data_IF_163769558380
#
_entry.id   IF_163769558380
#
_cell.length_a   1.000
_cell.length_b   1.000
_cell.length_c   1.000
_cell.angle_alpha   90.00
_cell.angle_beta   90.00
_cell.angle_gamma   90.00
#
_symmetry.space_group_name_H-M   'P 1'
#
loop_
_entity.id
_entity.type
_entity.pdbx_description
1 polymer ?
#
# COMPACT_ATOMS: atom_id res chain seq x y z
N UNK A 1 50.04 10.81 32.21
CA UNK A 1 49.05 9.92 32.59
C UNK A 1 47.92 10.93 31.90
N UNK A 2 47.48 10.73 30.43
CA UNK A 2 46.65 11.68 29.82
C UNK A 2 45.66 10.36 29.10
N UNK A 3 44.61 10.46 29.63
CA UNK A 3 43.40 9.31 29.34
C UNK A 3 42.66 10.04 27.74
N UNK A 4 42.41 8.28 26.62
CA UNK A 4 42.64 8.76 25.62
C UNK A 4 40.69 8.40 25.98
N UNK A 5 39.60 9.34 25.41
CA UNK A 5 38.48 9.03 25.66
C UNK A 5 38.18 8.64 23.68
N UNK A 6 38.14 7.61 23.59
CA UNK A 6 37.56 6.77 22.52
C UNK A 6 36.11 7.34 22.14
N UNK A 7 35.79 7.95 21.44
CA UNK A 7 33.80 8.14 20.84
C UNK A 7 34.28 6.94 19.51
N UNK A 8 33.22 5.94 19.87
CA UNK A 8 32.99 5.35 19.18
C UNK A 8 31.62 5.32 18.68
N UNK A 9 31.43 6.05 17.20
CA UNK A 9 30.08 6.50 16.47
C UNK A 9 29.09 5.64 16.14
N UNK A 10 27.69 5.66 17.08
CA UNK A 10 26.59 4.49 17.18
C UNK A 10 25.80 4.70 15.94
N UNK A 11 26.60 3.58 15.44
CA UNK A 11 25.72 3.33 14.06
C UNK A 11 23.84 3.33 13.64
N UNK A 12 23.35 4.68 14.10
CA UNK A 12 21.85 4.58 13.19
C UNK A 12 21.53 3.79 11.98
N UNK A 13 21.31 2.73 12.21
CA UNK A 13 20.29 2.38 11.05
C UNK A 13 19.03 1.02 11.55
N UNK A 14 18.53 1.89 12.44
CA UNK A 14 17.37 1.58 13.31
C UNK A 14 16.25 2.37 12.51
N UNK A 15 15.76 1.73 11.49
CA UNK A 15 13.95 3.05 10.93
C UNK A 15 13.18 3.05 12.11
N UNK A 16 13.42 3.59 12.96
CA UNK A 16 12.38 4.16 14.64
C UNK A 16 10.97 4.77 13.53
N UNK A 17 10.02 3.54 14.34
CA UNK A 17 8.61 4.11 13.83
C UNK A 17 8.29 4.98 14.89
N UNK A 18 8.06 6.19 13.58
CA UNK A 18 7.74 7.73 14.04
C UNK A 18 6.14 7.62 14.98
N UNK A 19 6.04 7.37 16.23
CA UNK A 19 5.00 7.16 17.56
C UNK A 19 4.74 8.65 17.63
N UNK A 20 4.33 9.40 16.47
CA UNK A 20 3.74 10.76 17.14
C UNK A 20 2.27 10.63 17.55
N UNK A 21 1.83 11.45 18.59
CA UNK A 21 0.77 11.88 18.83
C UNK A 21 -0.29 12.37 17.57
N UNK A 22 -1.84 11.96 17.32
CA UNK A 22 -2.29 12.14 15.91
C UNK A 22 -2.46 13.82 16.56
N UNK A 23 -1.73 14.45 17.37
CA UNK A 23 -2.52 15.97 17.38
C UNK A 23 -1.10 16.70 16.79
N UNK A 24 -0.39 16.01 16.62
CA UNK A 24 1.10 16.36 16.49
C UNK A 24 1.26 16.44 15.05
N UNK A 25 1.01 15.67 14.39
CA UNK A 25 0.52 14.96 12.98
C UNK A 25 -0.71 15.87 12.26
N UNK A 26 -1.23 16.07 13.07
CA UNK A 26 -2.03 17.50 12.57
C UNK A 26 -1.68 18.66 12.40
N UNK A 27 -1.07 19.04 13.13
CA UNK A 27 -0.32 20.43 13.37
C UNK A 27 0.55 20.64 12.40
N UNK A 28 1.62 19.49 11.97
CA UNK A 28 2.85 19.52 10.85
C UNK A 28 1.43 19.55 9.95
N UNK A 29 0.61 18.99 9.70
CA UNK A 29 0.10 19.07 8.25
C UNK A 29 -1.02 20.41 7.89
N UNK A 30 -1.20 20.69 9.10
CA UNK A 30 -1.72 22.73 8.86
C UNK A 30 -0.66 23.50 8.52
N UNK A 31 0.31 23.47 9.22
CA UNK A 31 1.46 23.96 8.79
C UNK A 31 1.79 23.70 7.59
N UNK A 32 2.17 22.52 7.05
CA UNK A 32 1.98 22.35 5.27
C UNK A 32 1.50 22.92 4.52
N UNK A 33 0.05 22.46 5.02
CA UNK A 33 -0.86 23.39 3.62
C UNK A 33 -0.99 24.48 3.94
N UNK A 34 -0.50 25.01 4.95
CA UNK A 34 -1.03 26.58 5.39
C UNK A 34 0.33 27.52 4.45
N UNK A 35 1.52 27.03 4.44
CA UNK A 35 2.85 27.72 3.88
C UNK A 35 3.28 27.28 2.50
N UNK A 36 2.89 25.88 1.67
CA UNK A 36 3.28 25.67 0.92
C UNK A 36 2.63 26.35 -0.74
N UNK A 37 3.05 26.86 -1.19
CA UNK A 37 2.90 27.63 -2.78
C UNK A 37 1.92 26.54 -3.70
N UNK A 38 2.26 25.38 -3.45
CA UNK A 38 2.00 24.56 -4.30
C UNK A 38 0.46 23.54 -4.01
N UNK A 39 -0.55 24.29 -3.03
CA UNK A 39 -1.28 23.56 -2.13
C UNK A 39 -2.65 23.20 -3.21
N UNK A 40 -2.93 24.50 -3.78
CA UNK A 40 -3.51 24.51 -5.07
C UNK A 40 -4.01 23.80 -5.81
N UNK A 41 -2.37 22.35 -6.01
CA UNK A 41 -2.53 21.32 -6.95
C UNK A 41 -3.59 20.21 -6.33
N UNK A 42 -3.12 20.36 -4.91
CA UNK A 42 -3.91 18.90 -4.21
C UNK A 42 -5.30 19.37 -4.02
N UNK A 43 -5.54 20.66 -3.66
CA UNK A 43 -6.87 20.84 -3.18
C UNK A 43 -8.16 20.02 -3.72
N UNK A 44 -8.13 19.63 -5.50
CA UNK A 44 -9.21 19.32 -6.59
C UNK A 44 -9.01 17.99 -6.01
N UNK A 45 -7.57 17.12 -5.56
CA UNK A 45 -8.09 15.43 -4.56
C UNK A 45 -8.23 15.61 -2.93
N UNK A 46 -7.81 16.35 -2.65
CA UNK A 46 -8.83 16.51 -1.24
C UNK A 46 -10.24 16.62 -1.20
N UNK A 47 -10.72 17.70 -1.67
CA UNK A 47 -12.25 18.02 -1.87
C UNK A 47 -13.00 16.44 -2.74
N UNK A 48 -12.46 16.18 -3.77
CA UNK A 48 -12.70 15.07 -4.45
C UNK A 48 -13.30 15.66 -6.20
N UNK A 49 -12.84 16.96 -6.75
CA UNK A 49 -12.73 17.33 -7.47
C UNK A 49 -11.73 17.33 -8.84
N UNK A 50 -11.24 16.29 -8.56
CA UNK A 50 -9.87 16.15 -9.48
C UNK A 50 -10.13 15.39 -10.36
N UNK A 51 -9.46 15.42 -11.80
CA UNK A 51 -10.06 14.64 -13.26
C UNK A 51 -9.96 13.35 -13.03
N UNK A 52 -8.38 12.90 -12.66
CA UNK A 52 -8.06 12.14 -12.36
C UNK A 52 -8.41 11.31 -10.44
N UNK A 53 -9.38 10.33 -10.69
CA UNK A 53 -9.57 9.63 -9.42
C UNK A 53 -8.84 8.91 -8.32
N UNK A 54 -8.71 9.33 -7.15
CA UNK A 54 -8.00 8.66 -6.18
C UNK A 54 -7.48 7.22 -6.53
N UNK A 55 -8.65 6.60 -6.95
CA UNK A 55 -8.28 4.65 -6.87
C UNK A 55 -7.35 4.62 -8.01
N UNK A 56 -7.55 5.66 -9.41
CA UNK A 56 -6.72 5.53 -10.34
C UNK A 56 -5.18 5.51 -10.13
N UNK A 57 -5.04 6.69 -8.89
CA UNK A 57 -3.39 7.04 -8.62
C UNK A 57 -2.85 6.21 -7.46
N UNK A 58 -4.01 5.30 -6.62
CA UNK A 58 -3.54 4.41 -5.96
C UNK A 58 -3.01 3.15 -6.50
N UNK A 59 -3.97 2.96 -7.78
CA UNK A 59 -3.45 1.50 -8.15
C UNK A 59 -2.19 1.95 -9.48
N UNK A 60 -2.23 3.37 -9.18
CA UNK A 60 -0.63 3.70 -10.15
C UNK A 60 0.49 3.43 -8.90
N UNK A 61 0.59 4.09 -8.21
CA UNK A 61 1.61 3.82 -7.13
C UNK A 61 1.70 2.55 -6.56
N UNK A 62 0.61 1.56 -5.96
CA UNK A 62 1.20 0.57 -5.36
C UNK A 62 1.37 -0.69 -6.78
N UNK A 63 0.75 -0.95 -8.05
CA UNK A 63 0.59 -1.95 -8.59
C UNK A 63 1.78 -1.38 -9.87
N UNK A 64 1.04 -0.46 -10.56
CA UNK A 64 1.58 -0.09 -12.30
C UNK A 64 2.72 0.33 -12.17
N UNK A 65 3.50 1.14 -11.13
CA UNK A 65 4.84 1.83 -10.86
C UNK A 65 5.63 0.51 -10.34
N UNK A 66 5.22 -0.06 -9.65
CA UNK A 66 5.76 -1.59 -9.46
C UNK A 66 6.16 -2.28 -10.50
N UNK A 67 5.19 -2.85 -11.70
CA UNK A 67 5.34 -3.43 -12.48
C UNK A 67 6.36 -2.92 -13.45
N UNK A 68 6.13 -1.76 -13.95
CA UNK A 68 6.71 -1.15 -14.93
C UNK A 68 8.14 -0.37 -14.20
N UNK A 69 7.99 -0.30 -13.11
CA UNK A 69 9.46 0.05 -12.62
C UNK A 69 9.97 1.61 -12.46
N UNK A 70 8.54 2.15 -12.30
CA UNK A 70 8.56 3.81 -12.69
C UNK A 70 9.50 4.59 -11.82
N UNK A 71 10.20 5.31 -12.51
CA UNK A 71 11.22 6.39 -11.81
C UNK A 71 11.01 7.72 -12.64
N UNK A 72 11.51 8.77 -12.23
CA UNK A 72 12.51 9.84 -13.10
C UNK A 72 12.92 10.70 -11.93
N UNK A 73 13.85 11.86 -12.88
CA UNK A 73 14.55 12.49 -12.12
C UNK A 73 13.74 13.19 -10.69
N UNK A 74 14.56 13.81 -9.79
CA UNK A 74 13.63 14.72 -8.73
C UNK A 74 15.13 15.27 -8.09
N UNK A 75 15.45 16.32 -8.24
CA UNK A 75 16.42 16.95 -7.71
C UNK A 75 17.60 16.61 -8.15
N UNK A 76 18.00 15.84 -9.11
CA UNK A 76 19.01 15.32 -9.75
C UNK A 76 19.69 13.76 -9.01
N UNK A 77 18.18 13.76 -8.13
CA UNK A 77 18.41 11.80 -7.62
C UNK A 77 17.40 11.10 -8.69
N UNK A 78 17.63 9.85 -8.69
CA UNK A 78 16.62 9.01 -9.20
C UNK A 78 15.40 8.43 -8.07
N UNK A 79 14.13 9.47 -8.58
CA UNK A 79 13.27 8.74 -7.50
C UNK A 79 12.52 7.54 -8.55
N UNK A 80 12.23 6.11 -7.29
CA UNK A 80 11.92 5.32 -7.61
C UNK A 80 9.99 5.25 -6.91
N UNK A 81 9.16 5.40 -8.00
CA UNK A 81 7.78 5.15 -7.52
C UNK A 81 8.11 4.64 -5.84
N UNK A 82 7.70 3.29 -6.56
CA UNK A 82 6.74 2.40 -5.60
C UNK A 82 8.21 1.98 -4.18
N UNK A 83 9.37 2.09 -4.68
CA UNK A 83 10.21 2.21 -3.24
C UNK A 83 10.21 3.09 -2.30
N UNK A 84 9.91 4.39 -2.86
CA UNK A 84 9.22 5.58 -1.94
C UNK A 84 7.86 5.78 -1.26
N UNK A 85 7.24 5.21 -1.92
CA UNK A 85 5.63 5.01 -1.95
C UNK A 85 5.51 3.65 -0.35
N UNK A 86 6.42 2.70 -0.43
CA UNK A 86 6.64 1.43 0.25
C UNK A 86 7.38 2.27 1.23
N UNK A 87 8.32 2.84 1.76
CA UNK A 87 8.80 3.72 2.67
C UNK A 87 8.39 4.45 3.53
N UNK A 88 7.40 5.08 2.98
CA UNK A 88 6.26 6.12 3.15
C UNK A 88 5.48 5.06 4.38
N UNK A 89 5.02 4.01 3.62
CA UNK A 89 3.94 3.49 4.53
C UNK A 89 4.55 2.51 5.64
N UNK A 90 5.90 2.18 5.57
CA UNK A 90 6.84 1.66 6.65
C UNK A 90 6.59 2.58 7.59
N UNK A 91 7.20 3.98 7.31
CA UNK A 91 7.31 5.32 8.42
C UNK A 91 6.35 5.12 9.00
N UNK A 92 5.31 5.30 8.78
CA UNK A 92 4.11 6.18 8.83
C UNK A 92 2.88 5.02 9.41
N UNK A 93 3.21 3.56 9.31
CA UNK A 93 2.64 2.66 9.47
C UNK A 93 0.94 2.98 8.07
N UNK A 94 0.33 1.61 7.53
CA UNK A 94 -0.49 2.22 6.75
C UNK A 94 -1.62 2.76 7.37
N UNK A 95 -2.20 3.17 8.68
CA UNK A 95 -2.95 4.22 9.03
C UNK A 95 -3.15 5.93 8.92
N UNK A 96 -1.43 5.79 8.62
CA UNK A 96 -1.49 7.61 9.18
C UNK A 96 -0.40 8.24 7.03
N UNK A 97 -1.05 7.18 6.08
CA UNK A 97 -0.45 6.96 4.88
C UNK A 97 -0.98 6.58 4.00
N UNK A 98 -2.01 5.53 3.93
CA UNK A 98 -2.61 4.69 3.10
C UNK A 98 -3.78 5.41 2.65
N UNK A 99 -4.09 5.80 1.46
CA UNK A 99 -5.58 6.59 1.08
C UNK A 99 -6.72 5.60 1.26
N UNK A 100 -6.41 4.55 1.02
CA UNK A 100 -7.84 3.33 0.97
C UNK A 100 -7.64 3.21 2.49
N UNK A 101 -7.28 3.03 3.48
CA UNK A 101 -7.33 2.79 4.94
C UNK A 101 -8.15 3.98 5.34
N UNK A 102 -9.45 2.57 5.54
CA UNK A 102 -10.89 3.37 6.29
C UNK A 102 -10.30 3.63 7.72
N UNK A 103 -9.97 4.74 8.17
CA UNK A 103 -9.74 5.48 9.72
C UNK A 103 -10.70 6.54 9.85
N UNK A 104 -10.42 7.20 10.85
CA UNK A 104 -11.22 8.35 11.74
C UNK A 104 -11.57 9.38 10.98
N UNK A 105 -12.34 10.39 10.37
CA UNK A 105 -12.18 11.47 9.55
C UNK A 105 -11.73 12.48 10.46
N UNK A 106 -11.26 13.27 10.48
CA UNK A 106 -11.28 15.20 10.91
C UNK A 106 -11.53 15.76 9.57
N UNK A 107 -12.14 16.91 10.64
CA UNK A 107 -12.57 17.93 9.96
C UNK A 107 -11.26 19.04 9.64
N UNK A 108 -11.02 19.59 8.18
CA UNK A 108 -9.30 20.06 8.29
C UNK A 108 -9.71 21.14 7.65
N UNK A 109 -9.07 22.66 7.72
CA UNK A 109 -9.27 23.44 7.32
C UNK A 109 -7.49 24.18 6.30
N UNK A 110 -7.76 24.93 5.48
CA UNK A 110 -7.06 24.85 4.48
C UNK A 110 -6.90 26.49 4.14
N UNK A 111 -6.25 27.63 4.39
CA UNK A 111 -6.49 29.16 4.14
C UNK A 111 -7.04 29.25 2.79
N UNK A 112 -8.05 29.63 2.40
CA UNK A 112 -8.80 29.97 1.28
C UNK A 112 -9.62 28.64 0.88
N UNK A 113 -9.73 27.85 1.71
CA UNK A 113 -10.51 26.97 1.06
C UNK A 113 -11.93 26.86 2.73
N UNK A 114 -12.92 26.29 1.96
CA UNK A 114 -13.57 25.82 2.73
C UNK A 114 -13.71 24.84 3.56
N UNK A 115 -14.19 24.72 4.85
CA UNK A 115 -13.91 23.87 5.91
C UNK A 115 -13.92 22.30 5.28
N UNK A 116 -13.42 21.22 5.13
CA UNK A 116 -13.94 19.77 4.39
C UNK A 116 -13.59 19.10 5.45
N UNK A 117 -14.14 17.48 5.49
CA UNK A 117 -13.85 16.40 5.88
C UNK A 117 -13.13 14.90 5.32
N UNK A 118 -12.04 14.76 5.98
CA UNK A 118 -11.27 14.02 5.33
C UNK A 118 -10.45 13.22 6.15
N UNK A 119 -9.30 12.54 6.06
CA UNK A 119 -8.48 11.55 6.85
C UNK A 119 -7.13 12.07 7.39
N UNK A 120 -6.17 11.30 8.00
CA UNK A 120 -4.77 11.96 8.10
C UNK A 120 -4.23 11.36 6.90
N UNK A 121 -4.21 9.94 6.46
CA UNK A 121 -3.79 8.77 6.26
C UNK A 121 -3.87 9.86 4.22
N UNK A 122 -5.33 10.29 3.94
CA UNK A 122 -5.51 11.06 2.91
C UNK A 122 -4.25 12.56 2.90
N UNK A 123 -4.31 13.23 3.62
CA UNK A 123 -3.58 14.20 3.97
C UNK A 123 -1.70 13.98 4.19
N UNK A 124 -1.16 13.20 4.29
CA UNK A 124 0.29 12.60 4.26
C UNK A 124 0.68 12.12 2.95
N UNK A 125 -0.53 11.44 2.58
CA UNK A 125 -0.50 10.97 1.08
C UNK A 125 -0.59 12.14 -0.16
N UNK A 126 -1.15 13.22 -0.17
CA UNK A 126 -1.04 13.82 -0.60
C UNK A 126 0.15 15.04 -0.61
N UNK A 127 0.90 15.14 0.59
CA UNK A 127 1.46 16.27 0.96
C UNK A 127 2.97 15.40 0.64
N UNK A 128 3.05 13.99 0.33
CA UNK A 128 4.78 13.04 -0.23
C UNK A 128 3.96 13.18 -1.81
N UNK A 129 2.67 13.38 -1.72
CA UNK A 129 2.35 13.38 -3.44
C UNK A 129 2.93 14.64 -4.09
N UNK A 130 2.94 15.78 -3.53
CA UNK A 130 3.70 17.04 -3.90
C UNK A 130 5.39 17.27 -3.97
N UNK A 131 5.54 16.61 -2.62
CA UNK A 131 7.08 17.28 -2.00
C UNK A 131 8.17 16.16 -3.39
N UNK A 132 7.19 14.78 -3.65
CA UNK A 132 7.80 14.13 -5.03
C UNK A 132 7.76 14.38 -6.28
N UNK A 133 7.08 15.39 -6.44
CA UNK A 133 6.75 15.80 -7.65
C UNK A 133 5.83 14.57 -8.58
N UNK A 134 5.05 13.75 -7.90
CA UNK A 134 4.44 12.60 -7.78
C UNK A 134 3.25 13.20 -8.77
N UNK A 135 2.62 14.04 -8.42
CA UNK A 135 1.39 14.92 -9.31
C UNK A 135 1.57 15.33 -10.74
N UNK A 136 2.69 15.83 -10.58
CA UNK A 136 3.02 16.31 -12.16
C UNK A 136 3.84 15.04 -13.01
N UNK A 137 3.82 14.31 -12.75
CA UNK A 137 4.41 12.95 -13.37
C UNK A 137 2.78 12.44 -13.74
N UNK A 138 1.99 12.71 -13.10
CA UNK A 138 0.29 11.82 -13.10
C UNK A 138 -0.13 12.52 -14.22
N UNK A 139 0.28 13.86 -13.78
CA UNK A 139 -0.25 15.06 -15.07
C UNK A 139 -0.15 14.88 -16.21
N UNK A 140 1.45 14.87 -16.57
CA UNK A 140 2.20 14.41 -17.32
C UNK A 140 1.67 13.25 -18.72
N UNK A 141 0.92 12.33 -18.23
CA UNK A 141 1.50 10.44 -17.55
C UNK A 141 -0.41 10.35 -17.97
N UNK A 142 -1.35 11.43 -17.77
CA UNK A 142 -2.57 11.16 -17.35
C UNK A 142 -3.61 9.67 -18.40
N UNK A 143 -3.93 10.18 -19.84
CA UNK A 143 -4.42 9.39 -20.49
C UNK A 143 -3.68 7.68 -20.33
N UNK A 144 -2.74 7.77 -20.41
CA UNK A 144 -1.33 6.16 -20.22
C UNK A 144 -2.08 5.42 -18.71
N UNK A 145 -1.99 6.46 -17.78
CA UNK A 145 -2.40 6.19 -16.39
C UNK A 145 -4.29 5.58 -16.64
N UNK A 146 -5.47 6.36 -17.15
CA UNK A 146 -6.51 6.07 -17.52
C UNK A 146 -6.69 4.88 -18.25
N UNK A 147 -6.09 4.61 -19.06
CA UNK A 147 -6.25 3.21 -19.92
C UNK A 147 -5.56 2.07 -19.20
N UNK A 148 -4.44 2.09 -18.63
CA UNK A 148 -3.98 1.12 -18.42
C UNK A 148 -4.68 0.69 -16.92
N UNK A 149 -5.81 1.70 -16.41
CA UNK A 149 -6.22 1.40 -15.31
C UNK A 149 -7.49 0.61 -15.38
N UNK A 150 -8.03 1.08 -16.87
CA UNK A 150 -9.40 0.53 -17.40
C UNK A 150 -8.61 -0.94 -18.16
N UNK A 151 -7.32 -1.43 -18.53
CA UNK A 151 -7.09 -2.58 -18.94
C UNK A 151 -6.94 -3.98 -17.63
N UNK A 152 -6.58 -2.55 -16.76
CA UNK A 152 -6.62 -3.63 -15.27
C UNK A 152 -7.54 -3.76 -14.42
N UNK A 153 -8.49 -3.17 -14.63
CA UNK A 153 -10.25 -3.53 -14.66
C UNK A 153 -10.48 -4.88 -15.10
N UNK A 154 -10.54 -4.90 -16.54
CA UNK A 154 -10.65 -5.83 -17.55
C UNK A 154 -10.07 -7.17 -17.28
N UNK A 155 -8.74 -7.49 -16.97
CA UNK A 155 -7.65 -8.49 -16.49
C UNK A 155 -8.54 -8.34 -15.39
N UNK A 156 -8.33 -7.95 -14.63
CA UNK A 156 -9.05 -8.67 -12.87
C UNK A 156 -10.06 -9.34 -13.14
N UNK A 157 -11.55 -8.66 -13.43
CA UNK A 157 -12.83 -9.52 -13.73
C UNK A 157 -12.63 -10.60 -14.67
N UNK A 158 -12.10 -10.81 -16.03
CA UNK A 158 -11.82 -11.96 -16.30
C UNK A 158 -11.13 -13.23 -15.63
N UNK A 159 -10.10 -12.82 -14.75
CA UNK A 159 -9.65 -13.60 -14.10
C UNK A 159 -10.59 -14.16 -12.90
N UNK A 160 -11.01 -13.40 -12.30
CA UNK A 160 -12.15 -13.81 -11.39
C UNK A 160 -13.13 -14.78 -11.91
N UNK A 161 -13.70 -14.29 -13.18
CA UNK A 161 -14.80 -15.36 -13.58
C UNK A 161 -14.14 -16.51 -14.64
N UNK A 162 -12.63 -16.76 -14.84
CA UNK A 162 -12.12 -18.32 -14.84
C UNK A 162 -11.68 -19.05 -13.26
N UNK A 163 -11.71 -18.48 -12.54
CA UNK A 163 -11.39 -19.00 -10.99
C UNK A 163 -13.06 -19.39 -10.06
N UNK A 164 -13.49 -18.43 -10.63
CA UNK A 164 -15.36 -19.02 -10.16
C UNK A 164 -15.66 -20.31 -10.79
N UNK A 165 -15.16 -20.35 -12.83
CA UNK A 165 -15.81 -21.74 -13.18
C UNK A 165 -15.01 -23.03 -12.62
N UNK A 166 -13.55 -22.69 -12.39
CA UNK A 166 -12.41 -23.66 -12.27
C UNK A 166 -12.81 -24.29 -10.55
N UNK A 167 -14.08 -23.11 -9.67
CA UNK A 167 -14.55 -23.69 -8.56
C UNK A 167 -15.57 -24.73 -8.66
N UNK A 168 -16.38 -24.18 -9.78
CA UNK A 168 -17.49 -25.14 -9.81
C UNK A 168 -17.59 -26.17 -10.52
N UNK A 169 -16.45 -26.42 -11.41
CA UNK A 169 -16.03 -27.95 -11.70
C UNK A 169 -15.46 -28.72 -10.77
N UNK A 170 -14.50 -27.96 -10.14
CA UNK A 170 -13.79 -29.08 -8.77
C UNK A 170 -14.78 -29.86 -7.47
N UNK A 171 -16.06 -28.78 -7.56
CA UNK A 171 -17.22 -29.48 -6.97
C UNK A 171 -18.08 -29.98 -7.31
N UNK A 172 -18.38 -30.43 -8.55
CA UNK A 172 -18.75 -31.51 -9.61
C UNK A 172 -18.08 -32.75 -9.13
N UNK A 173 -16.69 -32.53 -9.14
CA UNK A 173 -16.06 -34.08 -9.29
C UNK A 173 -16.03 -34.96 -7.72
N UNK A 174 -16.48 -34.14 -6.43
CA UNK A 174 -16.24 -33.93 -5.28
C UNK A 174 -17.07 -35.06 -4.79
N UNK A 175 -18.23 -34.95 -5.36
CA UNK A 175 -19.83 -35.87 -5.35
C UNK A 175 -19.89 -37.57 -5.59
N UNK A 176 -18.65 -37.59 -6.69
CA UNK A 176 -18.39 -39.12 -6.96
C UNK A 176 -17.62 -40.29 -6.34
N UNK A 177 -17.14 -39.92 -5.33
CA UNK A 177 -16.46 -40.94 -4.38
C UNK A 177 -17.11 -41.02 -3.12
N UNK A 178 -18.32 -42.09 -2.78
CA UNK A 178 -18.55 -42.91 -2.00
C UNK A 178 -19.98 -43.67 -2.16
N UNK A 179 -19.48 -44.82 -2.82
CA UNK A 179 -20.40 -45.80 -2.98
C UNK A 179 -20.05 -46.63 -2.33
N UNK A 180 -20.33 -47.44 -1.50
CA UNK A 180 -19.38 -48.56 -0.77
C UNK A 180 -20.48 -48.67 0.54
N UNK A 181 -21.55 -49.23 0.61
CA UNK A 181 -22.26 -50.53 1.24
C UNK A 181 -22.51 -50.20 3.01
N UNK A 182 -23.67 -50.49 2.67
CA UNK A 182 -24.46 -51.18 4.03
C UNK A 182 -24.73 -50.65 5.52
N UNK A 183 -25.70 -50.82 6.15
CA UNK A 183 -26.40 -50.51 7.61
C UNK A 183 -26.99 -49.44 8.06
N UNK A 184 -28.47 -49.50 8.08
CA UNK A 184 -29.24 -49.06 9.10
C UNK A 184 -28.70 -49.23 10.77
N UNK A 185 -29.03 -48.53 11.13
CA UNK A 185 -30.02 -47.65 12.29
C UNK A 185 -29.46 -46.12 13.56
N UNK A 186 -30.80 -45.85 13.28
CA UNK A 186 -31.18 -44.78 14.65
C UNK A 186 -30.18 -43.83 15.01
N UNK A 187 -29.72 -42.48 14.48
CA UNK A 187 -30.11 -41.91 16.42
C UNK A 187 -30.58 -40.30 15.50
N UNK A 188 -31.75 -39.89 16.09
CA UNK A 188 -32.17 -38.07 16.91
C UNK A 188 -30.96 -37.19 16.42
N UNK A 189 -30.97 -36.02 15.63
CA UNK A 189 -30.87 -34.88 15.70
C UNK A 189 -31.93 -33.86 15.34
N UNK A 190 -32.07 -32.65 15.78
CA UNK A 190 -32.61 -31.20 16.07
C UNK A 190 -32.16 -30.54 14.67
N UNK A 191 -33.01 -29.85 13.92
CA UNK A 191 -32.00 -28.90 13.08
C UNK A 191 -32.34 -27.31 13.84
N UNK A 192 -31.06 -26.94 14.12
CA UNK A 192 -30.76 -25.38 14.38
C UNK A 192 -30.16 -24.79 13.51
N UNK A 193 -30.52 -23.78 12.80
CA UNK A 193 -30.22 -22.65 11.74
C UNK A 193 -29.30 -21.95 11.85
N UNK A 194 -27.91 -21.53 11.64
CA UNK A 194 -27.15 -20.66 12.00
C UNK A 194 -26.18 -20.54 10.84
N UNK A 195 -25.95 -19.27 10.02
CA UNK A 195 -25.64 -19.00 9.03
C UNK A 195 -24.20 -18.10 9.49
N UNK A 196 -23.01 -19.00 10.18
CA UNK A 196 -22.17 -18.18 10.49
C UNK A 196 -20.85 -17.89 9.34
N UNK A 197 -20.82 -16.79 8.74
CA UNK A 197 -19.66 -17.28 7.81
C UNK A 197 -18.26 -16.61 8.52
N UNK A 198 -17.62 -17.65 9.33
CA UNK A 198 -16.25 -17.55 9.53
C UNK A 198 -15.01 -17.37 8.39
N UNK A 199 -14.44 -16.68 7.79
CA UNK A 199 -13.30 -17.19 7.00
C UNK A 199 -12.43 -17.89 7.74
N UNK A 200 -12.07 -19.07 7.27
CA UNK A 200 -10.28 -19.61 7.93
C UNK A 200 -9.47 -19.59 7.50
N UNK A 201 -8.46 -19.28 7.99
CA UNK A 201 -7.08 -18.38 7.48
C UNK A 201 -6.54 -19.80 7.05
N UNK A 202 -6.48 -19.50 5.81
CA UNK A 202 -5.52 -20.88 5.13
C UNK A 202 -4.22 -20.13 5.53
N UNK A 203 -3.76 -21.15 6.33
CA UNK A 203 -2.11 -21.21 6.43
C UNK A 203 -1.57 -21.34 5.01
N UNK A 204 -1.04 -19.49 4.71
CA UNK A 204 -0.08 -19.57 3.58
C UNK A 204 1.31 -20.71 3.90
N UNK A 205 1.39 -22.09 2.86
CA UNK A 205 2.54 -22.52 2.63
C UNK A 205 3.69 -21.62 2.01
N UNK A 206 5.00 -22.08 3.11
CA UNK A 206 6.23 -20.91 2.74
C UNK A 206 7.32 -21.45 1.26
N UNK A 207 6.59 -20.16 0.36
CA UNK A 207 7.36 -20.41 -0.64
C UNK A 207 7.66 -18.85 -0.95
N UNK A 208 8.35 -17.67 -0.87
CA UNK A 208 9.45 -17.95 -1.72
C UNK A 208 10.98 -17.32 -0.70
N UNK A 209 10.69 -17.32 0.14
CA UNK A 209 11.80 -17.12 0.77
C UNK A 209 13.04 -17.59 1.54
N UNK A 210 13.40 -18.69 1.00
CA UNK A 210 14.23 -20.04 0.87
C UNK A 210 15.13 -19.74 -0.27
N UNK A 211 14.96 -18.99 -1.43
CA UNK A 211 15.76 -18.28 -3.12
C UNK A 211 16.47 -17.71 -2.80
N UNK A 212 17.13 -17.45 -1.84
CA UNK A 212 18.10 -16.62 -1.47
C UNK A 212 19.53 -17.01 -1.01
N UNK A 213 20.27 -17.97 -1.85
CA UNK A 213 21.36 -18.47 -1.14
C UNK A 213 22.17 -17.33 -1.86
N UNK A 214 22.88 -16.20 -0.57
CA UNK A 214 23.86 -15.37 -0.25
C UNK A 214 24.92 -16.26 -0.98
N UNK A 215 25.66 -15.84 -1.92
CA UNK A 215 26.82 -16.38 -2.74
C UNK A 215 27.89 -15.46 -1.99
N UNK A 216 28.92 -16.08 -1.16
CA UNK A 216 29.83 -15.19 -0.28
C UNK A 216 31.00 -14.88 -0.34
N UNK A 217 31.31 -15.48 -1.81
CA UNK A 217 32.02 -15.33 -2.68
C UNK A 217 32.35 -13.96 -3.34
N UNK A 218 32.98 -13.03 -2.89
CA UNK A 218 33.85 -11.75 -3.41
C UNK A 218 33.19 -10.44 -2.97
N UNK A 219 34.44 -10.46 -1.88
CA UNK A 219 34.73 -9.20 -1.39
C UNK A 219 35.88 -8.49 -2.25
N UNK A 220 36.07 -8.17 -3.09
CA UNK A 220 37.23 -7.14 -3.79
C UNK A 220 37.55 -6.00 -2.42
N UNK A 221 38.42 -6.01 -2.06
CA UNK A 221 39.09 -4.85 -0.96
C UNK A 221 39.61 -4.27 -1.56
N UNK A 222 38.90 -2.60 -1.77
CA UNK A 222 39.78 -1.40 -2.12
C UNK A 222 40.33 -1.00 -1.25
N UNK A 223 41.48 -0.82 -1.51
CA UNK A 223 42.28 -0.03 -0.48
C UNK A 223 42.32 1.10 -1.30
N UNK A 224 42.10 2.86 -0.17
CA UNK A 224 42.76 3.84 -0.66
C UNK A 224 43.95 4.40 -0.09
N UNK A 225 45.03 4.52 -1.18
CA UNK A 225 46.40 5.49 -0.29
C UNK A 225 46.09 6.69 -0.54
#
# INVERSE_FOLDING_TARGET
MTEVLTHIPESQTRRQKINCKPELIIASLQRFYATNPNVNKVMPYLVGDAEISLRIIDWFVTKFSRKNFTAYDLNGQRFVVYKSYKGQLDAYNKQYFDTNCRRERIQFSVTGYEPFITTIGKLNFFRWALESGLLDYIEANQETLKAGYNEFLKDTTQTQKRLRAESETSSANSTLSNASTVSITDAVVIPTTAKGTRRRRTKQLASSLKQLQINNANYIELSFD
#
